data_IF_393409241622
#
_entry.id   IF_393409241622
#
_cell.length_a   1.000
_cell.length_b   1.000
_cell.length_c   1.000
_cell.angle_alpha   90.00
_cell.angle_beta   90.00
_cell.angle_gamma   90.00
#
_symmetry.space_group_name_H-M   'P 1'
#
loop_
_entity.id
_entity.type
_entity.pdbx_description
1 polymer ?
#
# COMPACT_ATOMS: atom_id res chain seq x y z
N UNK A 1 -37.47 20.13 10.82
CA UNK A 1 -37.20 19.17 11.08
C UNK A 1 -36.69 18.94 13.06
N UNK A 2 -37.89 18.31 14.21
CA UNK A 2 -37.83 18.47 15.63
C UNK A 2 -36.85 18.00 15.91
N UNK A 3 -35.66 18.46 16.62
CA UNK A 3 -34.39 17.58 17.21
C UNK A 3 -34.67 16.65 18.09
N UNK A 4 -35.44 17.31 18.75
CA UNK A 4 -35.74 17.01 20.14
C UNK A 4 -36.70 15.27 20.68
N UNK A 5 -36.90 14.90 19.12
CA UNK A 5 -37.45 13.29 19.32
C UNK A 5 -35.78 12.67 19.17
N UNK A 6 -35.37 13.05 18.37
CA UNK A 6 -34.13 12.07 18.21
C UNK A 6 -33.13 11.83 19.29
N UNK A 7 -32.99 13.02 20.45
CA UNK A 7 -32.13 12.95 21.27
C UNK A 7 -32.48 11.71 22.31
N UNK A 8 -33.79 11.60 22.23
CA UNK A 8 -34.35 10.89 23.80
C UNK A 8 -34.44 9.32 23.63
N UNK A 9 -34.23 8.85 22.23
CA UNK A 9 -33.61 7.88 22.02
C UNK A 9 -32.44 7.25 21.89
N UNK A 10 -32.12 6.44 23.19
CA UNK A 10 -30.81 5.74 23.37
C UNK A 10 -30.22 5.49 22.23
N UNK A 11 -30.66 4.51 21.50
CA UNK A 11 -30.12 4.19 20.18
C UNK A 11 -29.53 5.18 19.20
N UNK A 12 -30.19 6.41 19.08
CA UNK A 12 -29.30 7.14 18.56
C UNK A 12 -28.16 7.95 18.90
N UNK A 13 -28.48 8.09 20.31
CA UNK A 13 -27.28 8.40 20.78
C UNK A 13 -26.02 7.84 20.75
N UNK A 14 -26.24 6.22 21.03
CA UNK A 14 -25.38 5.33 20.96
C UNK A 14 -24.79 5.21 19.34
N UNK A 15 -25.64 5.19 18.03
CA UNK A 15 -25.33 5.54 16.84
C UNK A 15 -24.38 6.97 16.30
N UNK A 16 -24.80 8.57 17.06
CA UNK A 16 -23.88 9.26 16.72
C UNK A 16 -23.10 9.20 17.60
N UNK A 17 -22.99 8.84 18.87
CA UNK A 17 -21.18 8.89 19.39
C UNK A 17 -20.20 7.61 18.70
N UNK A 18 -21.08 6.80 17.84
CA UNK A 18 -20.02 5.74 17.18
C UNK A 18 -19.41 6.34 16.13
N UNK A 19 -20.56 7.05 15.09
CA UNK A 19 -20.27 8.32 14.18
C UNK A 19 -19.12 8.84 13.90
N UNK A 20 -19.28 10.00 15.06
CA UNK A 20 -18.11 10.62 15.61
C UNK A 20 -16.97 10.09 16.42
N UNK A 21 -17.37 9.51 16.84
CA UNK A 21 -15.25 8.56 16.86
C UNK A 21 -14.90 7.88 15.73
N UNK A 22 -15.88 7.06 14.97
CA UNK A 22 -14.83 7.17 13.56
C UNK A 22 -14.23 8.65 12.61
N UNK A 23 -14.99 9.29 12.79
CA UNK A 23 -14.66 10.54 11.98
C UNK A 23 -13.19 10.87 13.14
N UNK A 24 -13.42 11.05 14.13
CA UNK A 24 -12.31 11.55 15.10
C UNK A 24 -11.06 10.71 14.77
N UNK A 25 -11.42 9.44 14.55
CA UNK A 25 -10.21 8.57 15.05
C UNK A 25 -9.83 7.97 13.85
N UNK A 26 -10.67 8.66 12.39
CA UNK A 26 -9.74 8.56 10.85
C UNK A 26 -9.00 9.53 10.80
N UNK A 27 -7.59 9.60 11.04
CA UNK A 27 -6.65 10.27 10.12
C UNK A 27 -6.97 11.09 8.90
N UNK A 28 -6.82 12.48 8.75
CA UNK A 28 -6.93 12.78 7.26
C UNK A 28 -5.23 12.46 6.67
N UNK A 29 -5.69 12.13 5.61
CA UNK A 29 -4.99 11.86 4.23
C UNK A 29 -4.14 12.66 4.11
N UNK A 30 -2.62 13.19 4.54
CA UNK A 30 -1.65 14.39 4.24
C UNK A 30 -0.83 14.82 2.85
N UNK A 31 -0.85 15.78 2.53
CA UNK A 31 -0.78 15.63 1.00
C UNK A 31 0.75 16.99 1.57
N UNK A 32 2.03 16.78 1.20
CA UNK A 32 3.21 17.39 1.09
C UNK A 32 3.80 17.64 0.15
N UNK A 33 4.14 18.76 -0.63
CA UNK A 33 5.06 19.51 -1.86
C UNK A 33 4.33 18.30 -3.14
N UNK A 34 3.09 18.19 -3.05
CA UNK A 34 2.38 17.65 -4.17
C UNK A 34 1.78 16.00 -4.42
N UNK A 35 2.84 15.25 -3.18
CA UNK A 35 3.29 13.77 -3.12
C UNK A 35 2.00 13.91 -1.48
N UNK A 36 1.30 12.65 -1.95
CA UNK A 36 0.78 12.03 -0.49
C UNK A 36 1.53 10.82 -0.10
N UNK A 37 1.64 11.46 1.28
CA UNK A 37 2.78 10.41 1.65
C UNK A 37 2.20 9.49 2.99
N UNK A 38 2.60 8.28 2.60
CA UNK A 38 2.05 6.79 3.06
C UNK A 38 2.43 6.62 4.54
N UNK A 39 3.14 7.22 4.94
CA UNK A 39 3.36 7.13 6.59
C UNK A 39 3.51 8.48 7.50
N UNK A 40 2.70 8.32 8.56
CA UNK A 40 2.67 9.33 9.07
C UNK A 40 4.28 9.83 9.83
N UNK A 41 5.13 9.41 9.60
CA UNK A 41 6.52 9.87 10.17
C UNK A 41 7.76 9.97 9.28
N UNK A 42 7.12 10.09 8.17
CA UNK A 42 7.98 10.67 6.55
C UNK A 42 9.08 11.54 6.83
N UNK A 43 9.06 12.86 7.74
CA UNK A 43 10.14 13.20 8.18
C UNK A 43 11.44 12.98 8.64
N UNK A 44 10.95 11.90 9.57
CA UNK A 44 11.94 11.20 10.48
C UNK A 44 12.22 9.82 9.98
N UNK A 45 11.54 9.21 8.96
CA UNK A 45 11.72 8.35 7.75
C UNK A 45 13.21 8.46 7.23
N UNK A 46 14.38 7.33 7.94
CA UNK A 46 15.72 7.47 7.15
C UNK A 46 15.39 7.29 5.82
N UNK A 47 16.28 7.89 5.08
CA UNK A 47 16.78 7.37 3.77
C UNK A 47 17.00 5.99 3.69
N UNK A 48 16.29 4.46 3.80
CA UNK A 48 16.79 3.31 3.68
C UNK A 48 17.48 2.91 2.57
N UNK A 49 18.73 3.23 3.13
CA UNK A 49 20.08 2.40 2.12
C UNK A 49 20.01 1.72 1.41
N UNK A 50 19.74 1.16 0.19
CA UNK A 50 19.27 0.44 -0.62
C UNK A 50 21.03 -0.19 -1.36
N UNK A 51 21.72 -0.81 -0.97
CA UNK A 51 22.83 -0.66 -1.51
C UNK A 51 22.96 -1.43 -3.40
N UNK A 52 23.73 -0.48 -4.14
CA UNK A 52 22.94 -1.36 -5.31
C UNK A 52 23.19 -2.81 -5.49
N UNK A 53 22.36 -3.05 -6.44
CA UNK A 53 22.01 -4.25 -7.06
C UNK A 53 22.98 -5.01 -7.68
N UNK A 54 23.03 -6.34 -8.06
CA UNK A 54 23.90 -6.61 -8.81
C UNK A 54 24.42 -5.99 -10.34
N UNK A 55 25.22 -5.79 -10.76
CA UNK A 55 25.05 -5.07 -12.14
C UNK A 55 24.12 -5.59 -13.33
N UNK A 56 24.09 -7.01 -13.06
CA UNK A 56 23.47 -7.44 -13.94
C UNK A 56 22.23 -7.37 -13.60
N UNK A 57 21.33 -6.84 -14.31
CA UNK A 57 19.77 -7.31 -14.09
C UNK A 57 18.74 -8.16 -14.50
N UNK A 58 19.32 -8.77 -15.45
CA UNK A 58 18.61 -9.94 -16.41
C UNK A 58 19.26 -11.14 -15.55
N UNK A 59 19.48 -11.72 -14.62
CA UNK A 59 19.85 -13.05 -14.50
C UNK A 59 18.94 -13.88 -14.58
N UNK A 60 17.63 -13.73 -14.48
CA UNK A 60 16.47 -14.57 -14.46
C UNK A 60 16.37 -15.10 -15.86
N UNK A 61 16.58 -13.73 -16.75
CA UNK A 61 16.03 -13.46 -17.94
C UNK A 61 17.46 -14.14 -19.46
N UNK A 62 18.09 -14.24 -18.62
CA UNK A 62 19.36 -15.04 -18.88
C UNK A 62 19.23 -16.60 -18.79
N UNK A 63 18.79 -17.04 -17.87
CA UNK A 63 18.46 -18.24 -17.16
C UNK A 63 17.45 -18.59 -18.28
N UNK A 64 16.40 -18.14 -18.46
CA UNK A 64 15.36 -18.42 -19.30
C UNK A 64 15.80 -18.66 -20.78
N UNK A 65 16.12 -17.84 -20.89
CA UNK A 65 17.20 -17.78 -22.74
C UNK A 65 18.06 -19.30 -22.92
N UNK A 66 18.83 -19.25 -21.62
CA UNK A 66 19.83 -20.64 -21.74
C UNK A 66 19.12 -22.15 -21.60
N UNK A 67 18.14 -22.08 -20.71
CA UNK A 67 17.03 -23.29 -20.43
C UNK A 67 16.45 -23.70 -22.00
N UNK A 68 15.74 -22.47 -22.58
CA UNK A 68 15.04 -22.14 -23.61
C UNK A 68 15.99 -22.64 -24.82
N UNK A 69 17.39 -22.81 -24.73
CA UNK A 69 18.05 -22.90 -25.57
C UNK A 69 18.28 -24.55 -25.80
N UNK A 70 18.56 -24.87 -24.33
CA UNK A 70 19.08 -26.33 -24.42
C UNK A 70 17.70 -27.42 -24.51
N UNK A 71 16.64 -26.76 -24.00
CA UNK A 71 15.81 -27.42 -24.72
C UNK A 71 14.81 -27.56 -25.92
N UNK A 72 15.46 -26.72 -26.62
CA UNK A 72 15.51 -26.22 -28.30
C UNK A 72 16.63 -27.61 -28.75
N UNK A 73 17.65 -27.25 -28.49
CA UNK A 73 18.86 -28.10 -28.96
C UNK A 73 18.78 -29.68 -28.24
N UNK A 74 17.78 -29.96 -27.72
CA UNK A 74 17.40 -31.11 -27.18
C UNK A 74 16.65 -32.08 -28.77
N UNK A 75 15.34 -30.91 -28.43
CA UNK A 75 14.04 -31.39 -29.71
C UNK A 75 15.10 -31.44 -31.11
N UNK A 76 16.18 -30.65 -31.45
CA UNK A 76 17.01 -31.06 -32.99
C UNK A 76 17.51 -32.02 -32.70
N UNK A 77 18.27 -33.36 -31.69
CA UNK A 77 19.00 -33.72 -31.60
C UNK A 77 18.19 -35.18 -31.75
N UNK A 78 16.90 -35.34 -31.86
CA UNK A 78 16.28 -36.27 -32.08
C UNK A 78 15.98 -35.79 -33.54
#
# INVERSE_FOLDING_TARGET
MNVSRFTKNSTWLLFGGVLASIVCCSGCQTNVGGQTLPSAYYLRDDVQYFPSGPEFKLSRTVQAMEEYKAAGAELEAE
#
